data_IF_985217027319
#
_entry.id   IF_985217027319
#
_cell.length_a   1.000
_cell.length_b   1.000
_cell.length_c   1.000
_cell.angle_alpha   90.00
_cell.angle_beta   90.00
_cell.angle_gamma   90.00
#
_symmetry.space_group_name_H-M   'P 1'
#
loop_
_entity.id
_entity.type
_entity.pdbx_description
1 polymer ?
#
# COMPACT_ATOMS: atom_id res chain seq x y z
N UNK A 1 16.21 40.61 -75.45
CA UNK A 1 17.51 40.61 -75.58
C UNK A 1 17.86 41.95 -74.37
N UNK A 2 19.44 41.90 -73.70
CA UNK A 2 19.65 42.72 -72.69
C UNK A 2 19.40 42.70 -71.14
N UNK A 3 20.40 42.22 -70.86
CA UNK A 3 20.50 42.30 -68.83
C UNK A 3 21.29 43.64 -69.13
N UNK A 4 20.76 43.89 -67.32
CA UNK A 4 22.09 44.92 -66.42
C UNK A 4 21.08 45.69 -65.50
N UNK A 5 21.06 44.82 -64.03
CA UNK A 5 21.86 45.42 -62.94
C UNK A 5 22.16 46.59 -62.73
N UNK A 6 21.68 46.74 -60.73
CA UNK A 6 22.53 47.16 -59.89
C UNK A 6 21.99 48.61 -59.87
N UNK A 7 22.33 49.72 -58.75
CA UNK A 7 21.82 49.33 -57.19
C UNK A 7 21.36 50.82 -56.59
N UNK A 8 20.87 50.52 -55.45
CA UNK A 8 21.36 51.84 -54.33
C UNK A 8 20.78 53.02 -54.91
N UNK A 9 20.25 54.25 -53.72
CA UNK A 9 19.55 54.08 -52.12
C UNK A 9 18.52 54.81 -52.55
N UNK A 10 17.24 54.23 -51.41
CA UNK A 10 16.28 54.93 -51.01
C UNK A 10 16.60 55.36 -49.44
N UNK A 11 17.06 56.97 -48.81
CA UNK A 11 17.09 57.19 -47.96
C UNK A 11 15.76 56.89 -47.17
N UNK A 12 15.49 56.48 -45.83
CA UNK A 12 14.68 56.03 -44.86
C UNK A 12 15.33 56.64 -43.70
N UNK A 13 14.38 57.57 -43.60
CA UNK A 13 14.40 59.13 -42.35
C UNK A 13 14.41 58.13 -40.80
N UNK A 14 15.35 58.89 -40.20
CA UNK A 14 15.39 57.89 -38.72
C UNK A 14 14.20 58.76 -37.80
N UNK A 15 13.41 57.85 -37.83
CA UNK A 15 12.72 58.30 -36.73
C UNK A 15 13.03 57.69 -35.72
N UNK A 16 13.79 58.64 -34.87
CA UNK A 16 13.80 58.23 -33.63
C UNK A 16 12.50 58.23 -32.55
N UNK A 17 12.03 57.14 -32.46
CA UNK A 17 11.18 56.59 -31.72
C UNK A 17 12.00 56.11 -30.04
N UNK A 18 11.92 57.58 -29.19
CA UNK A 18 12.35 57.07 -28.12
C UNK A 18 11.31 56.31 -27.04
N UNK A 19 11.56 55.04 -27.89
CA UNK A 19 10.99 54.05 -26.78
C UNK A 19 11.63 53.82 -25.68
N UNK A 20 11.47 54.62 -24.29
CA UNK A 20 11.52 54.38 -23.13
C UNK A 20 11.49 52.66 -23.35
N UNK A 21 12.69 51.99 -23.66
CA UNK A 21 12.60 50.31 -23.08
C UNK A 21 12.40 50.45 -21.45
N UNK A 22 10.90 50.08 -21.22
CA UNK A 22 11.02 49.86 -20.17
C UNK A 22 11.42 48.59 -19.97
N UNK A 23 12.60 48.16 -19.56
CA UNK A 23 13.91 47.29 -19.34
C UNK A 23 12.69 46.49 -18.20
N UNK A 24 12.61 44.96 -18.34
CA UNK A 24 11.85 44.28 -17.24
C UNK A 24 12.42 44.63 -16.25
N UNK A 25 11.53 45.18 -15.42
CA UNK A 25 12.17 44.93 -13.58
C UNK A 25 13.38 44.40 -13.28
N UNK A 26 14.14 44.61 -13.35
CA UNK A 26 15.43 43.88 -12.96
C UNK A 26 14.68 43.03 -11.72
N UNK A 27 15.26 41.48 -11.80
CA UNK A 27 14.85 40.85 -10.49
C UNK A 27 15.71 41.24 -9.64
N UNK A 28 15.21 41.62 -8.54
CA UNK A 28 16.21 41.99 -7.21
C UNK A 28 15.87 40.50 -6.75
N UNK A 29 17.84 39.67 -6.72
CA UNK A 29 17.67 38.75 -6.03
C UNK A 29 17.85 38.77 -4.60
N UNK A 30 17.74 39.73 -4.46
CA UNK A 30 17.74 39.83 -2.55
C UNK A 30 16.55 40.05 -1.71
N UNK A 31 15.31 40.50 -2.90
CA UNK A 31 14.01 40.33 -2.40
C UNK A 31 13.19 39.26 -3.06
N UNK A 32 13.78 39.21 -4.14
CA UNK A 32 12.85 37.02 -4.42
C UNK A 32 13.17 36.34 -3.29
N UNK A 33 14.30 36.24 -3.14
CA UNK A 33 15.19 35.25 -2.11
C UNK A 33 14.11 35.75 -0.78
N UNK A 34 13.54 36.73 -0.31
CA UNK A 34 13.12 37.11 1.15
C UNK A 34 11.89 36.66 0.94
N UNK A 35 11.00 36.88 -0.07
CA UNK A 35 9.55 36.36 -0.56
C UNK A 35 9.88 34.90 -0.21
N UNK A 36 10.59 34.54 -1.44
CA UNK A 36 10.68 33.15 -1.17
C UNK A 36 10.70 32.14 -0.08
N UNK A 37 11.69 32.74 1.14
CA UNK A 37 11.89 32.09 2.47
C UNK A 37 10.38 32.59 3.35
N UNK A 38 10.08 34.08 3.08
CA UNK A 38 8.56 34.45 3.45
C UNK A 38 7.45 33.15 3.76
N UNK A 39 7.37 32.87 2.36
CA UNK A 39 6.73 31.98 1.59
C UNK A 39 6.23 30.35 2.50
N UNK A 40 7.90 30.06 2.05
CA UNK A 40 8.40 28.84 3.01
C UNK A 40 7.25 28.48 4.41
N UNK A 41 8.47 29.70 5.11
CA UNK A 41 8.26 29.48 6.61
C UNK A 41 6.46 29.76 6.79
N UNK A 42 5.88 30.61 6.32
CA UNK A 42 4.38 30.41 6.33
C UNK A 42 3.82 28.97 6.04
N UNK A 43 4.05 28.88 5.18
CA UNK A 43 3.94 27.21 4.42
C UNK A 43 4.19 25.89 5.85
N UNK A 44 5.37 26.61 6.28
CA UNK A 44 5.64 25.64 7.86
C UNK A 44 5.00 25.79 9.30
N UNK A 45 4.70 27.07 9.10
CA UNK A 45 3.87 26.89 10.21
C UNK A 45 2.51 26.49 10.01
N UNK A 46 1.46 26.07 8.96
CA UNK A 46 0.35 25.58 8.89
C UNK A 46 1.01 24.14 9.05
N UNK A 47 2.02 23.54 8.86
CA UNK A 47 2.12 22.21 8.97
C UNK A 47 2.43 22.04 10.79
N UNK A 48 3.16 22.83 11.02
CA UNK A 48 3.19 23.10 12.71
C UNK A 48 1.95 23.02 13.35
N UNK A 49 1.12 23.82 12.70
CA UNK A 49 -0.26 24.02 13.33
C UNK A 49 -1.06 23.24 13.07
N UNK A 50 -1.27 22.53 11.98
CA UNK A 50 -2.34 21.30 11.47
C UNK A 50 -2.06 20.26 10.77
N UNK A 51 -0.64 19.87 11.12
CA UNK A 51 0.08 18.69 10.67
C UNK A 51 -0.20 17.95 9.04
N UNK A 52 -0.67 18.86 8.09
CA UNK A 52 -0.57 18.63 6.90
C UNK A 52 0.60 18.59 6.50
N UNK A 53 0.92 17.30 5.22
CA UNK A 53 2.64 17.39 4.99
C UNK A 53 2.10 17.36 2.94
N UNK A 54 1.01 17.58 3.25
CA UNK A 54 0.66 17.16 1.16
C UNK A 54 1.20 18.34 0.39
N UNK A 55 1.17 19.48 0.85
CA UNK A 55 2.12 20.82 0.64
C UNK A 55 3.40 21.63 0.68
N UNK A 56 3.84 20.46 1.02
CA UNK A 56 5.43 21.23 1.80
C UNK A 56 6.12 21.56 0.53
N UNK A 57 6.19 22.44 0.69
CA UNK A 57 7.73 23.39 -0.21
C UNK A 57 8.68 22.48 -0.31
N UNK A 58 9.59 22.34 -1.44
CA UNK A 58 10.78 21.55 -1.55
C UNK A 58 12.21 22.27 -0.90
N UNK A 59 12.99 21.28 -0.25
CA UNK A 59 13.78 21.34 0.80
C UNK A 59 14.85 22.44 -0.57
N UNK A 60 15.16 21.73 -1.56
CA UNK A 60 15.92 22.82 -2.73
C UNK A 60 15.85 23.98 -2.99
N UNK A 61 14.31 24.34 -3.20
CA UNK A 61 13.81 25.48 -3.25
C UNK A 61 14.06 26.57 -1.85
N UNK A 62 13.99 26.12 -0.70
CA UNK A 62 14.55 26.63 0.29
C UNK A 62 15.94 27.17 0.77
N UNK A 63 17.03 25.78 0.41
CA UNK A 63 18.24 26.30 -0.17
C UNK A 63 18.64 27.30 -0.47
N UNK A 64 18.27 27.13 -2.05
CA UNK A 64 18.44 28.15 -3.28
C UNK A 64 18.29 29.17 -2.72
N UNK A 65 17.13 29.69 -2.01
CA UNK A 65 16.47 31.16 -1.96
C UNK A 65 17.92 31.41 -0.76
N UNK A 66 18.02 30.73 0.13
CA UNK A 66 19.16 30.77 1.74
C UNK A 66 20.47 31.04 0.82
N UNK A 67 20.98 30.52 -0.49
CA UNK A 67 22.05 30.89 -1.35
C UNK A 67 22.49 31.79 -2.15
N UNK A 68 20.86 32.51 -2.65
CA UNK A 68 20.86 33.45 -3.28
C UNK A 68 20.66 34.80 -2.55
N UNK A 69 19.73 34.81 -1.79
CA UNK A 69 20.11 35.91 -0.48
C UNK A 69 21.09 35.90 -0.06
N UNK A 70 22.30 35.43 0.70
CA UNK A 70 23.88 35.24 0.77
C UNK A 70 24.55 35.88 -0.32
N UNK A 71 24.54 35.33 -1.45
CA UNK A 71 25.11 36.14 -3.10
C UNK A 71 24.43 37.21 -2.60
N UNK A 72 23.27 38.26 -2.76
CA UNK A 72 23.01 39.07 -2.59
C UNK A 72 22.96 40.46 -1.12
N UNK A 73 24.13 39.54 -0.58
CA UNK A 73 24.13 40.73 0.58
C UNK A 73 23.13 40.47 1.56
N UNK A 74 22.30 39.72 1.57
CA UNK A 74 21.24 39.90 2.98
C UNK A 74 21.88 39.85 4.03
N UNK A 75 21.71 40.38 5.24
CA UNK A 75 22.30 40.60 6.58
C UNK A 75 21.58 39.54 7.05
N UNK A 76 21.87 39.12 8.61
CA UNK A 76 21.13 38.29 8.83
C UNK A 76 20.30 38.72 9.97
N UNK A 77 20.49 39.57 10.21
CA UNK A 77 19.60 40.87 11.16
C UNK A 77 18.44 41.51 9.92
N UNK A 78 18.05 40.75 8.71
CA UNK A 78 17.22 41.41 7.75
C UNK A 78 16.14 40.43 8.06
N UNK A 79 14.70 41.10 8.30
CA UNK A 79 13.47 40.44 8.54
C UNK A 79 12.87 39.76 7.33
N UNK A 80 12.53 38.68 7.67
CA UNK A 80 11.75 38.13 5.85
C UNK A 80 10.19 38.84 5.99
N UNK A 81 9.58 39.20 5.04
CA UNK A 81 8.65 40.17 4.11
C UNK A 81 7.14 39.26 5.41
N UNK A 82 6.61 40.53 6.20
CA UNK A 82 5.48 40.06 7.03
C UNK A 82 6.03 38.58 8.17
N UNK A 83 7.17 38.76 8.25
CA UNK A 83 7.12 37.54 9.54
C UNK A 83 8.14 38.05 10.30
N UNK A 84 8.06 37.14 11.80
CA UNK A 84 8.94 37.39 12.37
C UNK A 84 10.41 36.91 12.59
N UNK A 85 10.49 36.25 11.58
CA UNK A 85 11.78 35.01 11.07
C UNK A 85 12.79 36.30 10.35
N UNK A 86 13.75 35.94 10.61
CA UNK A 86 15.01 36.88 9.96
C UNK A 86 15.50 36.11 8.80
N UNK A 87 16.67 36.07 8.16
CA UNK A 87 17.66 36.17 6.67
C UNK A 87 18.38 34.40 7.94
N UNK A 88 19.00 35.30 9.11
CA UNK A 88 20.08 34.53 10.06
C UNK A 88 19.42 32.92 10.20
N UNK A 89 18.16 33.10 10.45
CA UNK A 89 17.42 31.77 11.00
C UNK A 89 16.73 30.78 9.56
N UNK A 90 17.32 31.54 8.52
CA UNK A 90 16.64 30.30 7.24
C UNK A 90 17.59 29.48 6.77
N UNK A 91 18.60 29.21 7.85
CA UNK A 91 19.18 27.80 7.68
C UNK A 91 18.52 26.85 8.09
N UNK A 92 18.05 26.97 9.54
CA UNK A 92 17.38 26.66 10.34
C UNK A 92 16.29 26.08 9.90
N UNK A 93 15.33 27.03 9.02
CA UNK A 93 14.03 27.01 8.43
C UNK A 93 14.31 25.82 7.56
N UNK A 94 15.40 25.80 6.52
CA UNK A 94 15.05 24.53 5.44
C UNK A 94 15.74 23.46 6.36
N UNK A 95 16.34 23.29 7.58
CA UNK A 95 16.71 22.07 7.91
C UNK A 95 15.43 21.47 8.66
N UNK A 96 14.45 22.34 9.14
CA UNK A 96 13.15 21.97 9.67
C UNK A 96 12.19 21.63 8.50
N UNK A 97 12.40 21.91 7.53
CA UNK A 97 11.57 21.78 6.59
C UNK A 97 12.07 20.45 5.97
N UNK A 98 13.39 19.68 6.39
CA UNK A 98 13.75 18.25 5.49
C UNK A 98 13.58 17.46 6.09
N UNK A 99 12.47 17.55 7.60
CA UNK A 99 12.85 16.61 8.80
C UNK A 99 11.17 16.65 8.33
N UNK A 100 10.01 17.75 8.02
CA UNK A 100 9.14 17.61 7.69
C UNK A 100 8.45 16.40 6.53
N UNK A 101 9.84 16.69 5.50
CA UNK A 101 9.63 15.51 4.46
C UNK A 101 10.34 14.49 4.37
N UNK A 102 11.26 14.14 5.76
CA UNK A 102 11.17 12.69 6.00
C UNK A 102 10.59 11.98 6.78
N UNK A 103 9.48 12.54 7.38
CA UNK A 103 8.08 12.64 8.06
C UNK A 103 6.63 12.29 7.26
N UNK A 104 7.02 13.02 6.04
CA UNK A 104 5.93 12.98 4.70
C UNK A 104 6.15 11.44 4.35
N UNK A 105 7.30 10.97 4.18
CA UNK A 105 7.92 9.73 3.73
C UNK A 105 7.90 8.66 4.82
N UNK A 106 7.54 9.01 5.60
CA UNK A 106 7.09 7.83 6.97
C UNK A 106 4.99 7.62 6.92
N UNK A 107 4.82 8.97 6.95
CA UNK A 107 3.50 8.98 6.71
C UNK A 107 3.16 7.87 5.66
N UNK A 108 3.49 7.94 4.43
CA UNK A 108 3.40 7.71 2.80
C UNK A 108 3.25 5.98 2.78
N UNK A 109 4.25 5.54 3.97
CA UNK A 109 4.76 3.71 4.18
C UNK A 109 3.63 3.56 5.55
N UNK A 110 2.36 4.08 6.58
CA UNK A 110 2.20 3.74 7.28
C UNK A 110 0.66 4.04 7.32
N UNK A 111 0.55 5.02 6.27
CA UNK A 111 -0.91 5.56 5.91
C UNK A 111 -1.87 3.98 5.72
N UNK A 112 -1.34 2.73 5.12
CA UNK A 112 -2.45 2.11 4.74
C UNK A 112 -2.79 0.99 5.59
N UNK A 113 -1.94 1.25 7.00
CA UNK A 113 -2.52 0.33 7.94
C UNK A 113 -3.32 1.07 9.29
N UNK A 114 -2.68 2.62 9.06
CA UNK A 114 -3.83 3.70 9.99
C UNK A 114 -5.03 3.80 9.53
N UNK A 115 -5.00 3.99 7.92
CA UNK A 115 -6.42 3.82 7.45
C UNK A 115 -7.04 2.53 8.28
N UNK A 116 -6.45 1.43 8.07
CA UNK A 116 -7.51 -0.06 8.32
C UNK A 116 -7.64 -0.09 9.93
N UNK A 117 -7.10 0.13 10.69
CA UNK A 117 -6.64 0.33 12.01
C UNK A 117 -7.94 1.57 12.54
N UNK A 118 -8.16 2.61 11.73
CA UNK A 118 -8.85 3.36 12.16
C UNK A 118 -10.60 3.85 11.74
N UNK A 119 -10.64 3.47 10.23
CA UNK A 119 -11.82 3.42 9.86
C UNK A 119 -12.41 2.12 9.66
N UNK A 120 -11.65 0.91 8.80
CA UNK A 120 -11.80 -0.55 8.77
C UNK A 120 -11.83 -1.44 10.21
N UNK A 121 -10.96 -1.36 10.89
CA UNK A 121 -10.85 -2.36 11.91
C UNK A 121 -12.15 -1.96 13.02
N UNK A 122 -12.79 -0.88 13.67
CA UNK A 122 -14.15 -0.69 14.19
C UNK A 122 -14.85 -1.38 13.72
N UNK A 123 -15.19 -0.85 12.28
CA UNK A 123 -16.27 -2.08 11.47
C UNK A 123 -16.22 -3.21 11.34
N UNK A 124 -15.05 -4.03 10.89
CA UNK A 124 -14.60 -5.61 11.18
C UNK A 124 -14.62 -6.14 12.42
N UNK A 125 -15.00 -5.37 13.15
CA UNK A 125 -14.78 -6.09 14.55
C UNK A 125 -15.25 -7.26 14.75
N UNK A 126 -16.09 -7.68 13.29
CA UNK A 126 -16.34 -9.44 13.46
C UNK A 126 -15.87 -10.31 12.07
N UNK A 127 -15.05 -9.71 11.68
CA UNK A 127 -14.75 -10.23 10.58
C UNK A 127 -12.94 -10.86 10.94
N UNK A 128 -13.14 -11.63 11.34
CA UNK A 128 -11.90 -12.67 11.78
C UNK A 128 -10.66 -13.11 10.61
N UNK A 129 -11.37 -13.17 9.82
CA UNK A 129 -10.89 -13.58 8.09
C UNK A 129 -10.06 -12.52 7.67
N UNK A 130 -10.80 -11.11 7.73
CA UNK A 130 -9.95 -9.81 7.15
C UNK A 130 -9.32 -8.90 7.95
N UNK A 131 -9.29 -9.18 9.43
CA UNK A 131 -8.32 -8.86 10.28
C UNK A 131 -6.61 -9.94 10.27
N UNK A 132 -7.20 -10.77 10.06
CA UNK A 132 -5.94 -11.46 9.59
C UNK A 132 -5.15 -11.33 8.63
N UNK A 133 -5.72 -10.84 7.22
CA UNK A 133 -4.99 -10.08 5.97
C UNK A 133 -4.75 -9.04 6.40
N UNK A 134 -4.91 -8.58 7.57
CA UNK A 134 -4.08 -6.86 7.69
C UNK A 134 -3.29 -7.23 8.48
N UNK A 135 -2.45 -7.90 9.35
CA UNK A 135 -1.14 -8.16 9.97
C UNK A 135 -0.04 -7.78 9.29
N UNK A 136 0.17 -8.21 8.49
CA UNK A 136 1.46 -7.83 6.95
C UNK A 136 1.39 -6.45 7.17
N UNK A 137 0.68 -5.85 6.98
CA UNK A 137 0.35 -4.21 7.28
C UNK A 137 0.57 -3.71 8.68
N UNK A 138 0.17 -4.01 9.40
CA UNK A 138 0.49 -3.79 10.97
C UNK A 138 1.53 -4.04 10.67
N UNK A 139 2.72 -5.18 10.44
CA UNK A 139 3.85 -5.11 10.83
C UNK A 139 4.40 -4.37 10.34
N UNK A 140 4.15 -4.05 8.68
CA UNK A 140 5.21 -2.81 8.34
C UNK A 140 5.35 -1.67 8.71
N UNK A 141 4.04 -1.08 9.14
CA UNK A 141 3.77 0.05 10.00
C UNK A 141 4.52 0.43 10.86
N UNK A 142 4.46 -0.99 12.10
CA UNK A 142 5.27 -0.82 12.75
C UNK A 142 6.82 -0.64 13.13
N UNK A 143 7.29 -1.35 12.01
CA UNK A 143 8.89 -1.51 11.02
C UNK A 143 9.12 0.31 10.61
N UNK A 144 8.20 0.68 9.61
CA UNK A 144 8.47 1.61 9.22
C UNK A 144 8.53 2.97 10.70
N UNK A 145 7.58 2.78 11.68
CA UNK A 145 8.04 3.92 12.66
C UNK A 145 8.55 3.90 13.67
N UNK A 146 9.49 2.52 13.63
CA UNK A 146 10.76 2.23 14.55
C UNK A 146 11.51 2.51 13.43
N UNK A 147 12.08 2.16 12.65
CA UNK A 147 13.03 2.98 11.46
C UNK A 147 13.25 4.43 12.13
N UNK A 148 11.75 5.29 11.73
CA UNK A 148 12.09 6.83 11.81
C UNK A 148 12.39 6.91 13.27
N UNK A 149 12.43 6.12 14.15
CA UNK A 149 12.73 7.16 15.34
C UNK A 149 13.88 6.58 15.62
N UNK A 150 14.31 5.21 15.35
CA UNK A 150 16.44 5.08 15.25
C UNK A 150 17.02 5.78 14.44
N UNK A 151 16.11 5.92 13.26
CA UNK A 151 17.10 7.79 12.24
C UNK A 151 16.80 8.71 13.23
N UNK A 152 16.38 8.63 14.33
CA UNK A 152 16.39 10.20 14.75
C UNK A 152 15.48 10.87 14.60
N UNK A 153 14.32 10.72 13.66
CA UNK A 153 13.02 11.40 13.56
C UNK A 153 12.56 11.64 15.01
N UNK A 154 12.40 13.06 14.96
CA UNK A 154 11.59 13.49 16.52
C UNK A 154 10.05 13.17 16.22
N UNK A 155 10.26 12.35 17.87
CA UNK A 155 9.41 11.69 18.38
C UNK A 155 8.04 12.94 18.73
N UNK A 156 8.15 13.98 19.19
CA UNK A 156 6.99 14.83 19.46
C UNK A 156 6.60 15.64 18.25
N UNK A 157 6.50 15.37 17.28
CA UNK A 157 5.91 16.24 15.97
C UNK A 157 4.85 15.38 15.90
N UNK A 158 3.39 15.96 15.57
CA UNK A 158 2.38 15.38 15.46
C UNK A 158 2.16 16.19 13.74
N UNK A 159 1.70 15.04 12.93
CA UNK A 159 1.01 15.37 11.45
C UNK A 159 -0.33 14.26 11.40
N UNK A 160 -0.76 14.57 10.27
CA UNK A 160 -1.83 13.91 9.88
C UNK A 160 -1.33 12.71 9.30
N UNK A 161 -2.06 11.23 9.82
CA UNK A 161 -1.45 10.45 9.76
C UNK A 161 -2.37 9.46 7.89
N UNK A 162 -3.35 9.52 7.63
CA UNK A 162 -3.82 9.66 6.36
C UNK A 162 -5.12 10.84 6.60
N UNK A 163 -5.52 10.50 5.22
CA UNK A 163 -6.42 11.90 4.28
C UNK A 163 -7.76 11.70 5.38
N UNK A 164 -8.17 10.80 5.99
CA UNK A 164 -9.28 10.60 6.40
C UNK A 164 -9.46 10.53 8.22
N UNK A 165 -8.13 11.15 9.02
CA UNK A 165 -8.35 11.28 9.90
C UNK A 165 -7.87 12.75 10.23
N UNK A 166 -9.06 13.19 11.48
CA UNK A 166 -9.04 14.97 11.62
C UNK A 166 -7.91 15.27 12.42
N UNK A 167 -6.96 14.16 12.88
CA UNK A 167 -6.32 14.80 14.24
C UNK A 167 -4.90 14.38 14.04
N UNK A 168 -3.95 15.59 14.56
CA UNK A 168 -2.44 15.69 13.81
C UNK A 168 -2.19 14.37 15.28
N UNK A 169 -1.36 13.52 15.01
CA UNK A 169 -0.89 11.95 16.01
C UNK A 169 0.80 12.45 15.14
N UNK A 170 1.34 12.34 16.62
CA UNK A 170 2.65 12.03 16.72
C UNK A 170 3.06 10.33 16.53
N UNK A 171 4.75 10.09 16.19
CA UNK A 171 4.66 8.75 16.06
C UNK A 171 4.47 7.81 16.78
N UNK A 172 5.07 7.94 18.22
CA UNK A 172 4.61 7.04 18.92
C UNK A 172 3.05 6.75 19.54
N UNK A 173 2.20 7.68 19.39
CA UNK A 173 0.49 7.67 19.24
C UNK A 173 0.01 6.80 18.02
N UNK A 174 0.72 7.21 16.66
CA UNK A 174 0.37 6.37 15.76
C UNK A 174 0.86 4.44 15.82
N UNK A 175 2.06 4.79 16.36
CA UNK A 175 2.85 3.30 16.65
C UNK A 175 1.70 2.44 17.42
N UNK A 176 0.85 3.36 18.28
CA UNK A 176 -0.14 2.71 19.10
C UNK A 176 -1.15 1.74 18.80
N UNK A 177 -1.47 2.76 17.45
CA UNK A 177 -2.95 2.44 16.49
C UNK A 177 -2.04 1.28 15.69
N UNK A 178 -0.87 0.92 14.89
CA UNK A 178 -0.69 -0.17 14.50
C UNK A 178 -0.31 -1.53 15.40
N UNK A 179 0.51 -1.31 16.85
CA UNK A 179 0.36 -2.42 17.87
C UNK A 179 -1.64 -2.57 17.88
N UNK A 180 -2.18 -1.68 18.08
CA UNK A 180 -3.59 -2.70 18.37
C UNK A 180 -3.95 -3.35 16.70
N UNK A 181 -3.63 -3.09 16.23
CA UNK A 181 -4.09 -3.52 14.65
C UNK A 181 -3.17 -5.02 14.66
N UNK A 182 -1.89 -5.39 14.89
CA UNK A 182 -0.69 -6.34 14.92
C UNK A 182 -2.20 -7.11 15.75
N UNK A 183 -2.53 -6.62 17.21
CA UNK A 183 -3.02 -7.74 18.33
C UNK A 183 -3.65 -8.34 17.71
N UNK A 184 -4.76 -7.81 17.12
CA UNK A 184 -6.05 -7.97 16.88
C UNK A 184 -6.31 -8.99 15.60
N UNK A 185 -5.24 -8.47 14.56
CA UNK A 185 -4.68 -9.86 13.80
C UNK A 185 -4.10 -11.17 14.22
N UNK A 186 -3.56 -10.78 14.99
CA UNK A 186 -2.40 -12.46 15.47
C UNK A 186 -3.56 -12.65 16.86
N UNK A 187 -4.74 -12.03 16.60
CA UNK A 187 -5.42 -12.83 17.79
C UNK A 187 -6.34 -13.92 17.08
N UNK A 188 -6.80 -12.85 15.76
CA UNK A 188 -7.64 -13.62 14.77
C UNK A 188 -6.94 -14.80 14.19
N UNK A 189 -5.77 -14.32 13.68
CA UNK A 189 -4.67 -15.68 13.03
C UNK A 189 -5.09 -16.83 14.09
N UNK A 190 -4.49 -16.45 15.80
CA UNK A 190 -4.71 -18.21 16.43
C UNK A 190 -6.17 -18.51 16.22
N UNK A 191 -7.53 -17.85 16.33
CA UNK A 191 -8.55 -18.03 16.47
C UNK A 191 -8.78 -19.10 15.20
N UNK A 192 -8.50 -18.13 14.24
CA UNK A 192 -8.42 -19.37 12.70
C UNK A 192 -7.85 -20.58 12.85
N UNK A 193 -6.61 -20.56 12.92
CA UNK A 193 -5.93 -21.81 12.84
C UNK A 193 -6.29 -22.96 14.09
N UNK A 194 -7.08 -22.28 15.04
CA UNK A 194 -7.72 -23.23 16.38
C UNK A 194 -9.01 -23.83 15.43
N UNK A 195 -10.12 -23.03 14.82
CA UNK A 195 -11.21 -23.50 14.84
C UNK A 195 -10.90 -24.13 13.20
N UNK A 196 -9.85 -24.99 12.04
CA UNK A 196 -9.40 -25.77 11.56
C UNK A 196 -8.68 -26.68 11.93
N UNK A 197 -8.16 -26.69 13.69
CA UNK A 197 -7.81 -27.83 14.20
C UNK A 197 -9.12 -28.44 14.45
N UNK A 198 -9.73 -27.84 15.14
CA UNK A 198 -11.22 -28.50 15.71
C UNK A 198 -12.21 -28.46 14.76
N UNK A 199 -12.14 -28.42 13.57
CA UNK A 199 -12.89 -28.79 12.58
C UNK A 199 -12.06 -30.44 11.81
N UNK A 200 -10.93 -29.83 11.62
CA UNK A 200 -10.10 -31.36 11.15
C UNK A 200 -10.27 -32.19 12.49
N UNK A 201 -9.93 -31.95 13.69
CA UNK A 201 -10.43 -33.11 14.79
C UNK A 201 -11.72 -33.48 14.69
N UNK A 202 -13.44 -32.88 13.86
CA UNK A 202 -13.90 -33.29 14.44
C UNK A 202 -14.41 -34.08 13.08
N UNK A 203 -13.93 -33.86 11.72
CA UNK A 203 -13.77 -34.80 10.94
C UNK A 203 -13.38 -36.08 10.71
N UNK A 204 -11.98 -36.16 11.37
CA UNK A 204 -11.75 -37.43 11.86
C UNK A 204 -12.06 -38.23 12.61
N UNK A 205 -13.04 -37.87 13.88
CA UNK A 205 -13.83 -38.35 14.45
C UNK A 205 -14.95 -39.27 14.12
N UNK A 206 -15.35 -38.22 13.22
CA UNK A 206 -16.58 -38.53 12.08
C UNK A 206 -16.04 -39.68 11.49
N UNK A 207 -15.15 -39.76 10.77
CA UNK A 207 -14.88 -40.94 10.04
C UNK A 207 -14.70 -42.01 10.46
N UNK A 208 -13.55 -41.52 11.78
CA UNK A 208 -12.80 -43.01 12.33
C UNK A 208 -13.97 -43.79 13.60
N UNK A 209 -15.14 -43.13 13.42
CA UNK A 209 -16.05 -43.46 14.09
C UNK A 209 -17.00 -44.46 13.10
N UNK A 210 -16.79 -44.54 12.04
CA UNK A 210 -17.85 -45.09 10.87
C UNK A 210 -16.63 -45.88 10.54
N UNK A 211 -15.40 -46.60 10.81
CA UNK A 211 -14.30 -46.99 10.74
C UNK A 211 -13.43 -47.13 9.94
N UNK A 212 -13.12 -45.78 9.26
CA UNK A 212 -12.01 -45.35 8.06
C UNK A 212 -10.86 -45.23 9.12
N UNK A 213 -9.76 -46.17 8.52
CA UNK A 213 -8.07 -45.92 9.17
C UNK A 213 -7.32 -45.45 7.67
N UNK A 214 -6.31 -45.08 8.16
CA UNK A 214 -5.02 -45.01 7.21
C UNK A 214 -5.44 -44.27 6.19
N UNK A 215 -4.15 -44.50 5.05
CA UNK A 215 -4.65 -43.27 4.21
C UNK A 215 -6.72 -43.07 3.47
N UNK A 216 -7.05 -44.38 3.73
CA UNK A 216 -8.34 -44.18 3.75
C UNK A 216 -9.04 -42.76 4.49
N UNK A 217 -8.72 -43.17 5.61
CA UNK A 217 -9.43 -41.85 6.75
C UNK A 217 -8.78 -40.53 6.04
N UNK A 218 -7.65 -39.80 5.80
CA UNK A 218 -7.01 -39.26 5.15
C UNK A 218 -7.59 -38.78 4.18
N UNK A 219 -7.82 -39.39 2.95
CA UNK A 219 -8.71 -39.23 2.16
C UNK A 219 -10.24 -38.89 2.35
N UNK A 220 -10.94 -39.77 2.90
CA UNK A 220 -12.24 -39.68 3.23
C UNK A 220 -12.48 -37.70 4.10
N UNK A 221 -11.75 -37.63 5.04
CA UNK A 221 -11.40 -36.20 5.59
C UNK A 221 -11.49 -35.04 4.16
N UNK A 222 -10.64 -35.47 3.44
CA UNK A 222 -10.01 -34.26 1.97
C UNK A 222 -11.52 -34.36 1.48
N UNK A 223 -12.05 -35.42 0.91
CA UNK A 223 -13.32 -35.24 0.32
C UNK A 223 -14.85 -35.45 1.20
N UNK A 224 -14.79 -34.50 2.33
CA UNK A 224 -16.12 -34.83 2.98
C UNK A 224 -17.19 -33.80 2.39
N UNK A 225 -16.75 -32.74 1.94
CA UNK A 225 -17.78 -31.85 1.43
C UNK A 225 -18.03 -32.02 0.03
N UNK A 226 -17.45 -33.27 -0.72
CA UNK A 226 -17.22 -33.31 -1.97
C UNK A 226 -18.62 -34.45 -2.24
N UNK A 227 -19.37 -34.37 -3.47
CA UNK A 227 -20.15 -36.03 -3.81
C UNK A 227 -18.71 -36.89 -4.55
N UNK A 228 -18.99 -38.10 -4.30
CA UNK A 228 -18.05 -38.86 -4.39
C UNK A 228 -19.31 -40.10 -4.70
N UNK A 229 -18.72 -40.49 -6.36
CA UNK A 229 -19.16 -41.66 -6.58
C UNK A 229 -18.74 -42.97 -6.22
N UNK A 230 -19.60 -44.24 -6.33
CA UNK A 230 -19.08 -45.78 -6.22
C UNK A 230 -19.01 -46.19 -7.66
N UNK A 231 -18.55 -47.65 -7.82
CA UNK A 231 -18.49 -48.27 -8.53
C UNK A 231 -19.60 -48.14 -9.77
N UNK A 232 -20.94 -48.09 -9.35
CA UNK A 232 -22.04 -47.93 -10.24
C UNK A 232 -22.66 -46.52 -10.30
N UNK A 233 -22.14 -45.29 -10.20
CA UNK A 233 -21.67 -43.95 -10.69
C UNK A 233 -23.02 -43.49 -9.67
N UNK A 234 -22.88 -44.26 -8.36
CA UNK A 234 -24.06 -43.45 -7.64
C UNK A 234 -23.46 -42.98 -6.54
N UNK A 235 -23.78 -41.71 -6.14
CA UNK A 235 -23.31 -41.06 -4.84
C UNK A 235 -23.65 -42.23 -3.85
N UNK A 236 -22.37 -42.14 -2.62
CA UNK A 236 -22.29 -42.77 -2.19
C UNK A 236 -22.61 -42.24 -0.47
N UNK A 237 -23.47 -43.15 -0.14
CA UNK A 237 -23.51 -42.36 1.67
C UNK A 237 -22.19 -42.26 2.75
N UNK A 238 -22.32 -41.87 3.73
CA UNK A 238 -21.15 -41.74 4.49
C UNK A 238 -20.88 -43.27 4.78
N UNK A 239 -21.29 -43.73 5.20
CA UNK A 239 -21.80 -45.34 5.48
C UNK A 239 -20.80 -46.50 4.50
N UNK A 240 -21.59 -45.95 3.11
CA UNK A 240 -21.00 -46.28 1.78
C UNK A 240 -19.49 -46.42 1.35
N UNK A 241 -19.18 -44.88 1.71
CA UNK A 241 -18.02 -44.26 1.77
C UNK A 241 -16.42 -44.97 2.31
N UNK A 242 -16.98 -45.45 3.51
CA UNK A 242 -16.46 -46.23 4.65
C UNK A 242 -15.60 -47.52 3.64
N UNK A 243 -16.24 -48.35 2.91
CA UNK A 243 -16.42 -49.48 2.85
C UNK A 243 -15.73 -49.75 0.95
N UNK A 244 -16.38 -48.82 0.68
CA UNK A 244 -16.23 -48.67 -1.15
C UNK A 244 -14.94 -49.21 -1.67
N UNK A 245 -14.44 -49.68 -2.46
CA UNK A 245 -13.48 -50.29 -3.18
C UNK A 245 -12.86 -49.19 -4.08
N UNK A 246 -13.54 -48.38 -5.02
CA UNK A 246 -13.22 -47.11 -5.83
C UNK A 246 -14.26 -46.13 -5.15
N UNK A 247 -13.28 -44.72 -5.68
CA UNK A 247 -14.04 -44.02 -5.84
C UNK A 247 -14.01 -42.75 -6.98
N UNK A 248 -15.10 -42.26 -7.63
CA UNK A 248 -14.79 -41.30 -8.48
C UNK A 248 -15.31 -39.55 -8.15
N UNK A 249 -14.26 -39.25 -8.16
CA UNK A 249 -14.89 -37.31 -8.40
C UNK A 249 -14.66 -37.16 -10.31
N UNK A 250 -15.94 -35.88 -10.51
CA UNK A 250 -15.90 -35.36 -11.15
C UNK A 250 -15.50 -34.22 -11.49
N UNK A 251 -15.34 -33.70 -12.88
CA UNK A 251 -14.97 -32.09 -12.42
C UNK A 251 -15.53 -31.68 -13.87
N UNK A 252 -15.55 -30.55 -14.58
CA UNK A 252 -16.01 -30.37 -15.94
C UNK A 252 -15.41 -28.96 -15.94
N UNK A 253 -14.54 -29.01 -17.26
CA UNK A 253 -14.93 -27.74 -17.73
C UNK A 253 -15.48 -28.09 -19.54
N UNK A 254 -14.90 -26.58 -20.30
CA UNK A 254 -15.66 -25.97 -21.13
C UNK A 254 -15.67 -27.29 -22.48
N UNK A 255 -14.65 -28.08 -22.53
CA UNK A 255 -14.02 -29.47 -23.53
C UNK A 255 -14.54 -30.63 -22.63
N UNK A 256 -14.18 -31.00 -21.75
CA UNK A 256 -14.16 -32.24 -21.02
C UNK A 256 -15.10 -32.70 -19.71
N UNK A 257 -15.11 -33.67 -19.51
CA UNK A 257 -15.22 -34.46 -18.12
C UNK A 257 -14.08 -34.70 -17.66
N UNK A 258 -13.54 -34.32 -16.49
CA UNK A 258 -12.00 -35.09 -16.00
C UNK A 258 -12.97 -35.89 -14.90
N UNK A 259 -12.81 -37.08 -14.86
CA UNK A 259 -13.31 -38.21 -13.66
C UNK A 259 -11.62 -38.22 -13.50
N UNK A 260 -11.47 -38.18 -11.60
CA UNK A 260 -10.67 -39.27 -10.82
C UNK A 260 -11.35 -40.08 -10.40
N UNK A 261 -10.34 -41.38 -10.12
CA UNK A 261 -10.60 -42.88 -9.56
C UNK A 261 -9.62 -42.95 -8.83
N UNK A 262 -10.18 -42.91 -7.54
CA UNK A 262 -9.47 -43.60 -6.54
C UNK A 262 -9.77 -45.23 -5.64
N UNK A 263 -8.55 -45.74 -5.39
CA UNK A 263 -8.54 -46.74 -5.03
C UNK A 263 -7.57 -47.13 -4.22
N UNK A 264 -8.14 -47.90 -3.17
CA UNK A 264 -7.14 -48.61 -2.05
C UNK A 264 -6.34 -49.59 -1.87
N UNK A 265 -5.76 -50.42 -2.44
CA UNK A 265 -5.44 -51.44 -2.69
C UNK A 265 -4.16 -51.83 -1.52
N UNK A 266 -4.34 -52.61 -1.03
CA UNK A 266 -3.67 -53.35 0.61
C UNK A 266 -3.35 -52.20 1.37
N UNK A 267 -4.09 -51.04 1.37
CA UNK A 267 -4.54 -49.93 2.30
C UNK A 267 -3.60 -48.67 1.62
N UNK A 268 -2.89 -48.53 0.49
CA UNK A 268 -2.83 -47.68 -0.09
C UNK A 268 -3.53 -47.13 -0.91
N UNK A 269 -3.46 -45.70 -0.94
CA UNK A 269 -4.39 -44.33 -2.00
C UNK A 269 -3.61 -44.65 -3.47
N UNK A 270 -4.11 -44.97 -4.30
CA UNK A 270 -4.25 -45.16 -6.01
C UNK A 270 -4.60 -44.32 -6.69
N UNK A 271 -4.47 -42.93 -7.52
CA UNK A 271 -5.11 -42.17 -8.02
C UNK A 271 -5.31 -42.13 -9.69
N UNK A 272 -5.78 -42.51 -10.56
CA UNK A 272 -6.23 -42.00 -12.04
C UNK A 272 -6.76 -41.26 -12.74
N UNK A 273 -6.75 -40.81 -13.92
CA UNK A 273 -7.56 -39.54 -13.96
C UNK A 273 -7.85 -39.75 -15.31
N UNK A 274 -8.99 -39.84 -15.81
CA UNK A 274 -9.33 -39.30 -17.55
C UNK A 274 -9.68 -38.42 -17.25
N UNK A 275 -9.46 -37.89 -18.68
CA UNK A 275 -10.53 -36.99 -19.11
C UNK A 275 -11.30 -37.71 -20.53
N UNK A 276 -12.78 -36.99 -20.90
CA UNK A 276 -13.04 -37.53 -21.36
C UNK A 276 -14.05 -36.39 -22.82
N UNK A 277 -13.64 -36.14 -23.74
CA UNK A 277 -13.87 -35.26 -24.11
C UNK A 277 -15.77 -34.95 -24.15
N UNK A 278 -16.10 -34.10 -24.36
CA UNK A 278 -17.64 -34.08 -24.25
C UNK A 278 -18.51 -34.07 -25.54
N UNK A 279 -17.90 -33.75 -26.65
CA UNK A 279 -18.67 -34.02 -28.06
C UNK A 279 -18.66 -35.20 -28.43
N UNK A 280 -17.74 -36.13 -28.19
CA UNK A 280 -17.13 -36.90 -29.01
C UNK A 280 -17.71 -38.23 -27.97
N UNK A 281 -17.44 -38.27 -26.52
CA UNK A 281 -17.86 -38.94 -25.51
C UNK A 281 -18.09 -38.90 -24.05
N UNK A 282 -18.99 -40.64 -23.57
CA UNK A 282 -18.99 -40.19 -22.74
C UNK A 282 -18.88 -40.72 -21.40
N UNK A 283 -18.73 -40.22 -20.18
CA UNK A 283 -17.85 -41.04 -19.39
C UNK A 283 -19.16 -41.56 -18.57
N UNK A 284 -18.20 -42.74 -17.87
CA UNK A 284 -18.93 -43.66 -16.97
C UNK A 284 -18.04 -44.17 -15.91
N UNK A 285 -18.16 -45.08 -15.13
CA UNK A 285 -16.95 -45.28 -14.21
C UNK A 285 -16.72 -46.64 -14.91
N UNK A 286 -15.28 -46.39 -14.52
CA UNK A 286 -14.67 -47.21 -15.34
C UNK A 286 -13.60 -48.63 -14.41
#
# INVERSE_FOLDING_TARGET
>A
MSRVVALSAIVLSAIVSSALAVAPAHADPARDALERLALIDRQLERVHQRGELDALPEVADCRAAVKAGAAAGITASTALPDRATTFGRAGALCNDLAVWHRLRAVREQIAPALTIATTYAPLASADRDLLRVYLPQAEACLQAIDAALAAGLPAGRAFLPAENLDRPMTLPEQRALCVELRDRGGTAKAQVAADAKAAEAALRAKWTKLGAKGARLTYLMKVDHLIVLGKDCRELTPTQRVKAAVFYQVNEDAAAWHVWKTTFPGGKQRDQVKAFDKLTQRWRCW
#
